data_IF_194683787090
#
_entry.id   IF_194683787090
#
_cell.length_a   1.000
_cell.length_b   1.000
_cell.length_c   1.000
_cell.angle_alpha   90.00
_cell.angle_beta   90.00
_cell.angle_gamma   90.00
#
_symmetry.space_group_name_H-M   'P 1'
#
loop_
_entity.id
_entity.type
_entity.pdbx_description
1 polymer ?
#
# COMPACT_ATOMS: atom_id res chain seq x y z
N UNK A 1 -28.00 5.78 19.04
CA UNK A 1 -27.31 5.84 18.14
C UNK A 1 -26.18 6.10 17.70
N UNK A 2 -24.92 5.54 18.74
CA UNK A 2 -23.69 6.45 19.17
C UNK A 2 -23.15 6.52 17.70
N UNK A 3 -22.59 7.55 18.07
CA UNK A 3 -21.31 7.95 16.70
C UNK A 3 -20.37 7.79 16.32
N UNK A 4 -19.68 6.42 17.65
CA UNK A 4 -18.62 5.26 17.23
C UNK A 4 -19.04 4.27 16.73
N UNK A 5 -20.28 3.73 15.95
CA UNK A 5 -20.48 2.62 15.03
C UNK A 5 -19.85 2.94 13.92
N UNK A 6 -20.60 3.96 13.13
CA UNK A 6 -19.79 4.78 12.12
C UNK A 6 -18.51 4.95 11.78
N UNK A 7 -17.50 5.52 12.69
CA UNK A 7 -15.88 5.11 12.59
C UNK A 7 -15.06 4.18 12.26
N UNK A 8 -15.80 2.80 12.85
CA UNK A 8 -15.41 1.57 12.42
C UNK A 8 -15.73 1.13 10.85
N UNK A 9 -16.36 1.84 9.94
CA UNK A 9 -16.72 1.41 8.76
C UNK A 9 -16.05 1.98 8.06
N UNK A 10 -15.82 1.06 6.70
CA UNK A 10 -15.41 1.94 5.54
C UNK A 10 -16.48 2.43 4.64
N UNK A 11 -15.70 2.92 3.76
CA UNK A 11 -16.52 3.59 2.51
C UNK A 11 -17.87 2.96 2.08
N UNK A 12 -17.59 1.85 1.81
CA UNK A 12 -18.19 0.76 1.47
C UNK A 12 -19.52 0.57 2.66
N UNK A 13 -19.65 0.67 3.94
CA UNK A 13 -20.33 0.15 4.79
C UNK A 13 -20.01 -0.78 5.63
N UNK A 14 -18.04 -1.51 4.83
CA UNK A 14 -18.35 -2.62 5.41
C UNK A 14 -17.47 -2.27 6.68
N UNK A 15 -17.74 -3.38 7.30
CA UNK A 15 -16.69 -3.40 9.13
C UNK A 15 -15.17 -3.25 9.00
N UNK A 16 -14.38 -1.96 9.55
CA UNK A 16 -13.41 -2.03 8.97
C UNK A 16 -12.33 -3.52 9.60
N UNK A 17 -12.61 -4.42 10.49
CA UNK A 17 -12.35 -5.61 10.76
C UNK A 17 -12.20 -6.60 9.28
N UNK A 18 -13.51 -5.94 8.37
CA UNK A 18 -13.66 -7.19 7.50
C UNK A 18 -12.98 -6.61 6.14
N UNK A 19 -13.00 -5.57 6.55
CA UNK A 19 -12.22 -4.78 5.24
C UNK A 19 -10.53 -4.87 5.65
N UNK A 20 -10.03 -5.11 6.50
CA UNK A 20 -8.68 -5.60 7.00
C UNK A 20 -8.49 -7.14 6.72
N UNK A 21 -9.38 -7.98 7.05
CA UNK A 21 -9.33 -9.14 6.26
C UNK A 21 -9.39 -9.35 5.04
N UNK A 22 -9.89 -8.74 4.23
CA UNK A 22 -9.95 -8.59 2.90
C UNK A 22 -8.10 -7.99 2.38
N UNK A 23 -8.23 -6.82 2.78
CA UNK A 23 -6.79 -6.53 2.11
C UNK A 23 -5.53 -7.65 2.67
N UNK A 24 -5.54 -8.33 3.70
CA UNK A 24 -4.74 -8.73 4.36
C UNK A 24 -4.70 -9.57 2.82
N UNK A 25 -5.79 -11.66 2.95
CA UNK A 25 -6.03 -11.98 1.97
C UNK A 25 -5.47 -11.64 0.57
N UNK A 26 -5.64 -10.58 -0.08
CA UNK A 26 -5.49 -10.01 -1.48
C UNK A 26 -4.11 -9.60 -1.58
N UNK A 27 -3.05 -9.80 -0.65
CA UNK A 27 -1.90 -9.23 -0.12
C UNK A 27 -1.26 -10.36 -0.06
N UNK A 28 -1.92 -11.25 0.60
CA UNK A 28 -1.09 -12.84 0.26
C UNK A 28 -1.14 -13.20 -0.81
N UNK A 29 -2.17 -13.21 -1.47
CA UNK A 29 -2.40 -13.60 -2.72
C UNK A 29 -1.55 -12.95 -4.16
N UNK A 30 -1.83 -11.75 -4.08
CA UNK A 30 -0.77 -10.73 -4.95
C UNK A 30 0.78 -11.38 -4.35
N UNK A 31 1.00 -11.44 -3.23
CA UNK A 31 2.63 -11.95 -2.73
C UNK A 31 2.66 -13.60 -3.51
N UNK A 32 1.84 -14.58 -3.21
CA UNK A 32 1.93 -15.68 -3.93
C UNK A 32 2.03 -15.48 -4.96
N UNK A 33 1.57 -14.49 -6.23
CA UNK A 33 1.91 -14.49 -7.89
C UNK A 33 2.78 -13.66 -7.78
N UNK A 34 3.24 -13.37 -6.92
CA UNK A 34 4.49 -11.97 -7.42
C UNK A 34 6.09 -12.60 -6.98
N UNK A 35 6.05 -13.53 -5.33
CA UNK A 35 7.19 -14.65 -5.25
C UNK A 35 7.21 -15.46 -5.58
N UNK A 36 6.49 -16.40 -6.82
CA UNK A 36 6.60 -17.34 -7.32
C UNK A 36 7.56 -17.28 -8.46
N UNK A 37 7.11 -16.42 -9.51
CA UNK A 37 8.11 -16.22 -10.57
C UNK A 37 9.81 -15.54 -10.13
N UNK A 38 9.56 -14.69 -9.12
CA UNK A 38 10.44 -14.57 -8.69
C UNK A 38 11.55 -15.56 -8.06
N UNK A 39 10.72 -16.59 -7.32
CA UNK A 39 12.03 -17.46 -6.76
C UNK A 39 11.91 -18.68 -7.56
N UNK A 40 10.90 -19.02 -8.79
CA UNK A 40 12.03 -19.64 -10.33
C UNK A 40 12.87 -19.62 -10.82
N UNK A 41 12.48 -17.68 -11.17
CA UNK A 41 13.37 -17.17 -11.63
C UNK A 41 14.67 -16.81 -11.01
N UNK A 42 15.25 -17.02 -9.73
CA UNK A 42 16.12 -16.75 -8.92
C UNK A 42 17.15 -18.41 -9.58
N UNK A 43 16.24 -19.37 -9.29
CA UNK A 43 16.80 -20.55 -9.14
C UNK A 43 17.40 -20.79 -10.85
N UNK A 44 16.70 -20.64 -11.53
CA UNK A 44 17.53 -20.68 -13.38
C UNK A 44 18.69 -19.64 -13.29
N UNK A 45 19.07 -18.28 -12.83
CA UNK A 45 19.81 -17.28 -13.10
C UNK A 45 21.05 -17.44 -11.99
N UNK A 46 21.14 -18.47 -11.15
CA UNK A 46 21.35 -18.55 -9.81
C UNK A 46 21.67 -17.05 -9.31
N UNK A 47 20.65 -16.23 -9.18
CA UNK A 47 21.21 -15.14 -8.45
C UNK A 47 19.65 -15.09 -7.27
N UNK A 48 20.47 -15.08 -6.33
CA UNK A 48 19.42 -15.18 -4.81
C UNK A 48 19.23 -14.24 -3.96
N UNK A 49 19.36 -12.89 -4.31
CA UNK A 49 18.79 -11.36 -4.49
C UNK A 49 17.67 -11.22 -4.55
N UNK A 50 16.48 -11.99 -5.38
CA UNK A 50 14.96 -11.74 -5.26
C UNK A 50 14.93 -12.37 -4.49
N UNK A 51 15.09 -13.49 -3.92
CA UNK A 51 14.56 -14.34 -2.90
C UNK A 51 14.43 -13.60 -1.48
N UNK A 52 15.34 -13.08 -1.19
CA UNK A 52 15.27 -12.21 0.15
C UNK A 52 14.27 -11.04 0.07
N UNK A 53 13.86 -10.29 -0.84
CA UNK A 53 12.87 -9.42 -1.17
C UNK A 53 11.35 -9.91 -1.40
N UNK A 54 11.72 -11.11 -2.50
CA UNK A 54 10.76 -12.35 -1.97
C UNK A 54 9.77 -12.26 -0.65
N UNK A 55 10.93 -12.87 0.49
CA UNK A 55 10.62 -13.38 1.49
C UNK A 55 9.82 -12.32 2.22
N UNK A 56 10.74 -10.91 2.49
CA UNK A 56 10.53 -9.90 3.30
C UNK A 56 9.11 -9.22 2.85
N UNK A 57 8.59 -9.14 1.71
CA UNK A 57 7.75 -8.51 1.27
C UNK A 57 6.50 -9.08 1.34
N UNK A 58 6.34 -10.56 2.06
CA UNK A 58 5.53 -11.17 2.18
C UNK A 58 5.03 -11.27 4.04
N UNK A 59 6.38 -10.90 4.56
CA UNK A 59 5.81 -10.61 6.32
C UNK A 59 4.71 -9.69 6.73
N UNK A 60 4.39 -8.79 6.09
CA UNK A 60 3.75 -7.31 6.01
C UNK A 60 2.37 -8.26 6.01
N UNK A 61 1.63 -8.39 4.46
CA UNK A 61 0.12 -9.43 4.93
C UNK A 61 -0.22 -10.41 5.41
N UNK A 62 0.72 -11.59 5.69
CA UNK A 62 0.88 -12.55 6.52
C UNK A 62 0.42 -12.12 8.08
N UNK A 63 1.26 -10.84 8.86
CA UNK A 63 1.14 -10.76 9.83
C UNK A 63 0.04 -9.66 10.26
N UNK A 64 -0.39 -8.65 8.68
CA UNK A 64 -1.73 -8.63 8.88
C UNK A 64 -3.19 -9.84 8.96
N UNK A 65 -2.98 -10.29 8.50
CA UNK A 65 -3.90 -11.79 8.61
C UNK A 65 -3.91 -12.68 9.90
N UNK A 66 -2.89 -13.26 10.55
CA UNK A 66 -2.75 -13.37 11.60
C UNK A 66 -2.94 -12.54 13.07
N UNK A 67 -2.60 -11.57 12.76
CA UNK A 67 -3.21 -10.46 13.85
C UNK A 67 -4.84 -10.40 13.44
N UNK A 68 -5.35 -9.94 12.41
CA UNK A 68 -6.87 -9.95 12.40
C UNK A 68 -7.66 -11.11 12.63
N UNK A 69 -7.09 -12.20 12.60
CA UNK A 69 -7.63 -13.89 12.71
C UNK A 69 -7.73 -14.00 14.45
N UNK A 70 -6.23 -13.92 14.59
CA UNK A 70 -6.03 -13.75 16.48
C UNK A 70 -6.37 -12.36 17.40
N UNK A 71 -6.57 -11.92 16.68
CA UNK A 71 -7.01 -10.04 17.72
C UNK A 71 -5.18 -9.89 18.14
N UNK A 72 -4.25 -9.79 17.49
CA UNK A 72 -3.17 -9.18 17.95
C UNK A 72 -2.91 -7.85 17.12
N UNK A 73 -3.14 -7.01 18.10
CA UNK A 73 -3.12 -5.40 17.42
C UNK A 73 -1.23 -5.54 16.62
N UNK A 74 -0.42 -6.10 17.55
CA UNK A 74 1.01 -5.72 17.33
C UNK A 74 1.47 -6.02 16.10
N UNK A 75 0.75 -7.31 15.57
CA UNK A 75 0.75 -7.82 13.78
C UNK A 75 0.42 -6.87 12.67
N UNK A 76 -0.08 -5.96 13.22
CA UNK A 76 -0.62 -4.29 12.64
C UNK A 76 0.63 -3.85 11.75
N UNK A 77 1.44 -3.69 12.42
CA UNK A 77 2.90 -2.60 12.46
C UNK A 77 3.46 -2.70 11.54
N UNK A 78 4.15 -3.82 11.05
CA UNK A 78 4.59 -4.37 9.67
C UNK A 78 3.93 -3.63 8.26
N UNK A 79 3.09 -3.68 7.96
CA UNK A 79 1.86 -3.15 7.72
C UNK A 79 1.38 -2.11 7.38
N UNK A 80 1.14 -1.69 8.82
CA UNK A 80 1.65 0.20 8.43
C UNK A 80 2.34 0.93 8.33
N UNK A 81 3.66 0.41 8.91
CA UNK A 81 4.75 0.50 8.60
C UNK A 81 5.68 0.73 7.34
N UNK A 82 5.04 -0.48 6.26
CA UNK A 82 5.89 -0.53 5.12
C UNK A 82 4.99 0.19 4.19
N UNK A 83 3.70 0.14 4.11
CA UNK A 83 2.94 1.15 3.49
C UNK A 83 2.73 2.41 4.02
N UNK A 84 2.98 2.96 5.34
CA UNK A 84 3.18 4.31 5.03
C UNK A 84 4.58 4.79 4.29
N UNK A 85 5.48 4.13 4.52
CA UNK A 85 6.80 3.94 3.43
C UNK A 85 6.64 4.01 2.45
N UNK A 86 5.75 3.35 1.68
CA UNK A 86 5.17 2.80 0.28
C UNK A 86 4.44 4.32 -0.43
N UNK A 87 3.48 4.52 0.40
CA UNK A 87 2.77 5.54 0.42
C UNK A 87 3.30 7.06 -0.12
N UNK A 88 4.04 7.12 0.60
CA UNK A 88 5.34 8.58 0.82
C UNK A 88 5.91 8.52 -0.66
N UNK A 89 6.55 7.43 -0.56
CA UNK A 89 7.97 6.94 -2.08
C UNK A 89 7.05 7.05 -3.25
N UNK A 90 5.46 6.50 -3.31
CA UNK A 90 4.49 6.68 -4.69
C UNK A 90 4.23 8.29 -5.02
N UNK A 91 3.59 8.69 -3.83
CA UNK A 91 3.81 10.06 -3.87
C UNK A 91 4.75 11.11 -4.56
N UNK A 92 5.72 11.14 -3.61
CA UNK A 92 7.13 11.85 -4.20
C UNK A 92 7.38 11.63 -5.70
N UNK A 93 7.51 9.91 -6.25
CA UNK A 93 7.69 9.86 -7.52
C UNK A 93 6.63 10.46 -8.42
N UNK A 94 5.86 10.19 -8.15
CA UNK A 94 4.31 11.01 -8.89
C UNK A 94 4.54 12.64 -9.12
N UNK A 95 5.06 13.28 -7.87
CA UNK A 95 5.46 14.36 -7.75
C UNK A 95 6.25 14.73 -8.83
N UNK A 96 7.20 14.06 -8.72
CA UNK A 96 8.66 14.54 -9.36
C UNK A 96 8.13 13.96 -10.91
N UNK A 97 7.46 12.95 -11.63
CA UNK A 97 7.22 12.81 -12.67
C UNK A 97 6.07 14.18 -13.68
N UNK A 98 5.25 14.17 -12.90
CA UNK A 98 4.38 15.11 -12.91
C UNK A 98 4.71 16.32 -13.74
N UNK A 99 5.87 16.76 -12.66
CA UNK A 99 6.71 18.51 -12.42
C UNK A 99 7.62 18.11 -13.33
N UNK A 100 8.19 16.89 -13.29
CA UNK A 100 9.33 16.83 -14.43
C UNK A 100 8.73 17.16 -16.23
N UNK A 101 7.53 16.55 -16.07
CA UNK A 101 7.10 16.44 -17.50
C UNK A 101 6.28 17.85 -18.06
N UNK A 102 5.88 18.20 -17.10
CA UNK A 102 5.05 19.55 -17.32
C UNK A 102 6.69 20.86 -17.48
N UNK A 103 8.13 20.45 -16.84
CA UNK A 103 8.65 21.52 -17.01
C UNK A 103 9.79 21.37 -18.20
N UNK A 104 9.73 20.47 -18.25
CA UNK A 104 10.24 20.12 -19.33
C UNK A 104 9.14 20.08 -21.19
N UNK A 105 7.89 19.92 -20.99
CA UNK A 105 6.97 20.50 -21.92
C UNK A 105 7.31 22.32 -22.05
N UNK A 106 7.37 22.74 -20.64
CA UNK A 106 7.19 24.19 -20.78
C UNK A 106 8.36 25.13 -21.36
N UNK A 107 9.58 24.23 -20.38
CA UNK A 107 11.02 25.33 -20.50
C UNK A 107 12.04 24.65 -22.13
N UNK A 108 11.14 23.48 -22.16
CA UNK A 108 12.07 22.70 -23.34
C UNK A 108 12.94 21.73 -22.71
N UNK A 109 13.53 20.94 -23.02
CA UNK A 109 14.75 20.01 -22.14
C UNK A 109 16.23 20.94 -22.58
N UNK A 110 17.24 20.81 -21.70
CA UNK A 110 18.71 21.36 -21.91
C UNK A 110 19.21 21.00 -23.32
N UNK A 111 19.88 21.56 -23.92
CA UNK A 111 20.39 21.42 -25.11
C UNK A 111 21.45 20.00 -24.44
N UNK A 112 21.53 19.76 -23.45
CA UNK A 112 22.72 18.67 -23.17
C UNK A 112 21.92 17.53 -23.28
N UNK A 113 20.49 17.30 -23.32
CA UNK A 113 19.44 16.54 -23.20
C UNK A 113 19.29 15.72 -25.24
N UNK A 114 19.22 17.04 -25.66
CA UNK A 114 18.77 17.15 -27.12
C UNK A 114 19.73 16.77 -27.85
N UNK A 115 21.02 16.23 -27.53
CA UNK A 115 21.99 16.44 -28.70
C UNK A 115 21.80 14.78 -29.80
N UNK A 116 20.54 13.94 -28.83
CA UNK A 116 20.03 13.01 -30.28
C UNK A 116 18.92 12.84 -31.10
N UNK A 117 19.79 14.28 -31.81
CA UNK A 117 18.98 14.52 -33.40
C UNK A 117 17.82 13.20 -33.85
N UNK A 118 17.17 12.09 -33.63
CA UNK A 118 16.79 11.29 -34.26
C UNK A 118 15.08 11.20 -33.71
N UNK A 119 14.81 12.58 -32.44
CA UNK A 119 13.49 12.33 -31.36
C UNK A 119 12.66 14.25 -32.05
N UNK A 120 12.73 14.56 -32.78
CA UNK A 120 12.07 15.98 -32.88
C UNK A 120 10.54 15.90 -33.19
N UNK A 121 9.76 14.46 -33.31
CA UNK A 121 8.64 14.41 -33.26
C UNK A 121 7.99 13.07 -32.54
N UNK A 122 8.60 12.56 -31.75
CA UNK A 122 8.73 12.04 -30.30
C UNK A 122 8.42 12.33 -28.78
N UNK A 123 9.55 13.28 -28.48
CA UNK A 123 9.84 14.10 -27.56
C UNK A 123 8.49 14.57 -26.49
N UNK A 124 6.91 15.20 -27.79
CA UNK A 124 5.95 15.28 -26.66
C UNK A 124 5.60 14.65 -26.77
N UNK A 125 5.61 13.49 -27.08
CA UNK A 125 4.53 11.93 -26.64
C UNK A 125 5.43 11.42 -25.57
N UNK A 126 6.71 11.51 -25.62
CA UNK A 126 6.97 11.16 -24.27
C UNK A 126 7.23 11.69 -22.73
N UNK A 127 6.76 13.17 -22.98
CA UNK A 127 7.00 14.12 -22.12
C UNK A 127 5.07 13.70 -22.03
N UNK A 128 4.07 13.95 -22.84
CA UNK A 128 2.53 13.26 -22.32
C UNK A 128 2.52 12.05 -21.41
N UNK A 129 3.47 11.28 -22.16
CA UNK A 129 3.37 9.63 -21.14
C UNK A 129 4.35 9.99 -19.43
N UNK A 130 5.15 10.91 -19.24
CA UNK A 130 5.60 11.07 -17.80
C UNK A 130 4.50 11.99 -17.37
N UNK A 131 3.64 12.25 -17.73
CA UNK A 131 2.76 13.44 -17.13
C UNK A 131 1.53 12.37 -16.94
N UNK A 132 1.00 11.55 -17.81
CA UNK A 132 -0.05 10.45 -17.44
C UNK A 132 0.67 9.45 -16.26
N UNK A 133 1.44 9.40 -16.31
CA UNK A 133 2.60 7.79 -15.53
C UNK A 133 2.57 8.61 -13.87
N UNK A 134 2.51 10.22 -14.01
CA UNK A 134 2.40 10.56 -12.71
C UNK A 134 1.40 10.86 -12.08
N UNK A 135 0.37 11.13 -12.95
CA UNK A 135 -1.37 11.04 -12.38
C UNK A 135 -2.04 9.61 -11.92
N UNK A 136 -1.64 8.67 -12.85
CA UNK A 136 -1.84 7.03 -12.35
C UNK A 136 -1.01 6.63 -10.93
N UNK A 137 -0.02 7.36 -10.93
CA UNK A 137 1.02 7.03 -9.52
C UNK A 137 0.42 8.01 -8.56
N UNK A 138 0.03 9.19 -8.93
CA UNK A 138 -1.13 10.06 -7.20
C UNK A 138 -2.09 9.30 -7.48
N UNK A 139 -2.41 8.89 -8.60
CA UNK A 139 -4.62 7.92 -7.71
C UNK A 139 -3.83 6.82 -7.98
N UNK A 140 -3.10 5.56 -7.80
CA UNK A 140 -2.35 4.48 -7.00
C UNK A 140 -2.16 5.27 -5.53
N UNK A 141 -1.37 5.96 -4.99
CA UNK A 141 -0.98 6.94 -3.56
C UNK A 141 -1.86 6.77 -2.76
N UNK A 142 -3.13 7.47 -3.67
CA UNK A 142 -4.54 8.03 -2.60
C UNK A 142 -4.97 6.60 -2.69
N UNK A 143 -5.17 5.47 -3.00
CA UNK A 143 -5.95 4.09 -2.99
C UNK A 143 -4.71 3.33 -1.94
N UNK A 144 -3.43 3.51 -2.17
CA UNK A 144 -2.67 2.95 -0.60
C UNK A 144 -2.93 3.59 0.61
N UNK A 145 -3.17 5.10 0.63
CA UNK A 145 -2.74 6.26 1.39
C UNK A 145 -4.84 5.36 1.90
N UNK A 146 -5.98 5.46 1.23
CA UNK A 146 -7.00 5.04 1.59
C UNK A 146 -7.25 3.62 2.39
N UNK A 147 -6.06 2.10 2.07
CA UNK A 147 -6.08 1.21 2.39
C UNK A 147 -5.11 1.69 3.78
N UNK A 148 -4.15 1.97 3.86
CA UNK A 148 -3.26 2.29 5.00
C UNK A 148 -4.56 3.10 5.98
N UNK A 149 -5.50 3.96 6.06
CA UNK A 149 -6.36 4.15 6.87
C UNK A 149 -7.07 3.01 7.52
N UNK A 150 -8.18 2.76 6.25
CA UNK A 150 -8.81 1.59 6.67
C UNK A 150 -7.82 0.43 7.64
N UNK A 151 -6.91 -0.16 7.49
CA UNK A 151 -5.55 -0.80 8.21
C UNK A 151 -5.47 -0.23 9.36
N UNK A 152 -5.37 1.08 9.58
CA UNK A 152 -5.13 2.27 10.75
C UNK A 152 -6.50 1.90 11.88
N UNK A 153 -7.60 1.83 11.73
CA UNK A 153 -8.77 1.58 12.00
C UNK A 153 -8.84 0.35 12.41
N UNK A 154 -8.49 -0.50 11.89
CA UNK A 154 -8.71 -1.92 12.37
C UNK A 154 -7.62 -2.20 13.20
N UNK A 155 -6.82 -1.56 13.42
CA UNK A 155 -5.52 -1.32 14.40
C UNK A 155 -6.45 -0.92 15.23
N UNK A 156 -6.76 0.32 15.77
CA UNK A 156 -7.16 1.19 16.67
C UNK A 156 -8.63 0.22 17.22
N UNK A 157 -9.31 -0.43 16.75
CA UNK A 157 -10.86 -1.04 16.74
C UNK A 157 -10.14 -2.29 17.97
N UNK A 158 -9.29 -2.94 17.31
CA UNK A 158 -8.28 -3.84 18.50
C UNK A 158 -7.76 -3.52 19.56
N UNK A 159 -7.34 -2.18 19.53
CA UNK A 159 -6.28 -1.76 20.86
C UNK A 159 -7.70 -1.26 21.49
N UNK A 160 -8.26 -0.69 21.34
CA UNK A 160 -9.92 0.40 22.01
C UNK A 160 -10.93 -0.93 23.14
N UNK A 161 -11.01 -1.49 21.44
CA UNK A 161 -12.76 -2.74 21.86
C UNK A 161 -12.39 -4.21 22.47
N UNK A 162 -10.88 -4.49 21.48
CA UNK A 162 -11.12 -6.09 21.89
C UNK A 162 -10.22 -6.17 23.07
N UNK A 163 -9.59 -5.11 23.74
CA UNK A 163 -8.61 -5.23 25.14
C UNK A 163 -9.49 -5.00 26.39
N UNK A 164 -10.43 -4.31 26.48
CA UNK A 164 -11.40 -4.28 27.51
C UNK A 164 -11.58 -5.52 28.02
N UNK A 165 -11.16 -6.03 29.41
CA UNK A 165 -11.01 -7.10 30.03
C UNK A 165 -13.18 -6.99 30.12
N UNK A 166 -13.49 -8.07 29.92
CA UNK A 166 -14.86 -8.19 30.37
C UNK A 166 -14.78 -8.78 32.02
N UNK A 167 -15.00 -7.52 32.31
CA UNK A 167 -15.10 -7.08 34.00
C UNK A 167 -16.62 -6.54 34.13
N UNK A 168 -17.09 -7.23 35.08
CA UNK A 168 -18.89 -7.00 35.55
C UNK A 168 -20.03 -7.44 34.68
N UNK A 169 -20.11 -8.75 34.65
CA UNK A 169 -21.43 -9.02 34.82
C UNK A 169 -21.40 -10.29 35.73
N UNK A 170 -20.93 -10.49 36.89
CA UNK A 170 -21.32 -10.87 38.19
C UNK A 170 -22.42 -10.44 38.80
N UNK A 171 -23.43 -10.55 38.19
CA UNK A 171 -24.67 -10.78 38.48
C UNK A 171 -25.45 -11.40 39.38
N UNK A 172 -24.41 -11.70 40.73
CA UNK A 172 -24.95 -12.48 41.92
C UNK A 172 -25.79 -11.27 42.41
N UNK A 173 -27.49 -11.57 41.63
CA UNK A 173 -28.39 -11.32 42.48
C UNK A 173 -28.92 -12.70 42.49
N UNK A 174 -29.21 -13.32 44.14
CA UNK A 174 -30.07 -14.16 44.70
C UNK A 174 -31.40 -13.52 44.72
#
# INVERSE_FOLDING_TARGET
MHTYDSYYHCLCGTHVHQGTFLIALLGCIQWGLSAFPMIAAAFAINEFSGIFIAIVSGIPPWCLLIGNRCGIAWCYYPHLFINCIAVAATTILAGILFFFGISASIVGLPDNLRENDVFNEDEGFRLGIAIIMGLFLALFAYIEYYLLRVVYRGYVYLKDECSLPANDTTVDLV
#
